data_IF_383622993402
#
_entry.id   IF_383622993402
#
_cell.length_a   1.000
_cell.length_b   1.000
_cell.length_c   1.000
_cell.angle_alpha   90.00
_cell.angle_beta   90.00
_cell.angle_gamma   90.00
#
_symmetry.space_group_name_H-M   'P 1'
#
loop_
_entity.id
_entity.type
_entity.pdbx_description
1 polymer ?
#
# COMPACT_ATOMS: atom_id res chain seq x y z
N UNK A 1 -6.31 5.38 -9.34
CA UNK A 1 -5.35 4.31 -8.54
C UNK A 1 -5.39 4.32 -7.22
N UNK A 2 -4.74 4.95 -6.29
CA UNK A 2 -3.95 5.16 -5.16
C UNK A 2 -5.42 4.64 -3.81
N UNK A 3 -6.77 4.96 -4.48
CA UNK A 3 -7.42 4.41 -3.52
C UNK A 3 -7.55 2.75 -3.87
N UNK A 4 -7.37 2.10 -4.71
CA UNK A 4 -7.24 0.95 -5.28
C UNK A 4 -5.71 0.37 -4.38
N UNK A 5 -5.35 0.74 -4.63
CA UNK A 5 -4.29 0.17 -3.16
C UNK A 5 -4.30 -0.12 -1.86
N UNK A 6 -4.45 0.96 -1.36
CA UNK A 6 -5.03 1.31 -0.35
C UNK A 6 -6.82 0.33 -0.18
N UNK A 7 -7.49 0.23 -0.83
CA UNK A 7 -8.25 -1.22 -0.47
C UNK A 7 -7.31 -2.39 -1.01
N UNK A 8 -6.49 -2.67 -1.34
CA UNK A 8 -6.01 -3.81 -1.77
C UNK A 8 -5.15 -4.29 -0.55
N UNK A 9 -4.48 -3.62 0.40
CA UNK A 9 -3.92 -3.53 1.80
C UNK A 9 -4.01 -4.41 2.81
N UNK A 10 -3.53 -5.10 3.40
CA UNK A 10 -4.11 -6.14 4.56
C UNK A 10 -4.47 -5.20 5.65
N UNK A 11 -3.76 -3.69 6.06
CA UNK A 11 -4.36 -2.68 7.14
C UNK A 11 -5.44 -2.24 6.63
N UNK A 12 -5.86 -2.08 5.49
CA UNK A 12 -7.12 -1.51 4.92
C UNK A 12 -8.27 -2.78 5.18
N UNK A 13 -8.10 -3.87 5.00
CA UNK A 13 -9.32 -5.35 5.14
C UNK A 13 -8.56 -5.30 6.45
N UNK A 14 -8.02 -5.04 7.55
CA UNK A 14 -7.87 -5.43 8.72
C UNK A 14 -9.22 -4.87 9.55
N UNK A 15 -8.91 -2.98 9.07
CA UNK A 15 -10.23 -2.04 10.02
C UNK A 15 -11.46 -2.60 8.57
N UNK A 16 -11.30 -2.71 7.44
CA UNK A 16 -12.40 -2.98 6.94
C UNK A 16 -13.46 -4.53 8.05
N UNK A 17 -13.01 -5.24 8.12
CA UNK A 17 -13.38 -6.75 9.24
C UNK A 17 -13.45 -6.13 10.47
N UNK A 18 -13.10 -4.86 10.96
CA UNK A 18 -13.34 -5.03 12.07
C UNK A 18 -14.91 -3.45 11.86
N UNK A 19 -14.88 -2.59 11.02
CA UNK A 19 -16.08 -2.21 10.79
C UNK A 19 -17.13 -3.38 10.23
N UNK A 20 -16.71 -4.49 9.65
CA UNK A 20 -17.86 -4.98 9.82
C UNK A 20 -17.89 -6.37 10.80
N UNK A 21 -19.02 -5.43 11.15
CA UNK A 21 -20.25 -6.75 11.98
C UNK A 21 -20.74 -8.15 11.23
N UNK A 22 -21.03 -7.79 10.09
CA UNK A 22 -21.82 -9.18 9.62
C UNK A 22 -21.08 -9.08 7.59
N UNK A 23 -21.93 -10.04 7.12
CA UNK A 23 -21.04 -10.74 5.96
C UNK A 23 -21.61 -9.90 4.94
N UNK A 24 -21.84 -8.90 4.89
CA UNK A 24 -22.35 -7.68 3.76
C UNK A 24 -21.21 -6.52 3.64
N UNK A 25 -20.76 -5.91 2.54
CA UNK A 25 -20.34 -4.77 2.13
C UNK A 25 -21.35 -3.71 2.12
N UNK A 26 -21.66 -2.95 2.93
CA UNK A 26 -22.44 -1.65 2.24
C UNK A 26 -21.63 -0.37 2.03
N UNK A 27 -22.44 0.05 1.43
CA UNK A 27 -22.09 1.70 0.80
C UNK A 27 -21.83 2.53 1.87
N UNK A 28 -22.98 2.51 3.05
CA UNK A 28 -23.01 3.08 4.19
C UNK A 28 -21.31 3.01 4.80
N UNK A 29 -20.88 1.48 4.86
CA UNK A 29 -20.15 1.38 5.59
C UNK A 29 -18.64 1.97 4.53
N UNK A 30 -18.75 1.85 3.60
CA UNK A 30 -17.38 2.19 2.53
C UNK A 30 -17.34 3.86 2.86
N UNK A 31 -18.30 4.69 3.13
CA UNK A 31 -18.16 5.96 3.34
C UNK A 31 -17.61 6.44 4.86
N UNK A 32 -18.40 5.22 5.80
CA UNK A 32 -17.43 5.10 7.19
C UNK A 32 -15.68 4.74 7.12
N UNK A 33 -15.51 4.28 6.41
CA UNK A 33 -14.13 3.86 6.66
C UNK A 33 -13.03 4.89 6.81
N UNK A 34 -11.75 4.66 7.45
CA UNK A 34 -11.26 5.90 8.06
C UNK A 34 -9.95 5.86 6.95
N UNK A 35 -10.47 6.17 6.11
CA UNK A 35 -9.33 6.73 5.00
C UNK A 35 -8.58 7.48 5.43
N UNK A 36 -7.15 7.07 5.45
CA UNK A 36 -6.14 8.31 5.49
C UNK A 36 -6.10 9.06 4.52
N UNK A 37 -5.99 10.49 4.81
CA UNK A 37 -5.88 11.73 3.69
C UNK A 37 -4.78 11.78 4.02
N UNK A 38 -3.77 11.61 2.39
CA UNK A 38 -2.64 11.69 2.32
C UNK A 38 -2.42 13.26 2.25
N UNK A 39 -2.52 14.02 2.91
CA UNK A 39 -2.49 15.37 3.41
C UNK A 39 -1.35 16.24 3.88
N UNK A 40 -0.74 16.91 3.40
CA UNK A 40 0.48 17.31 3.98
C UNK A 40 0.42 18.80 5.15
N UNK A 41 -0.79 18.44 6.15
CA UNK A 41 -0.64 18.90 7.60
C UNK A 41 -0.85 17.32 8.10
N UNK A 42 -1.99 16.12 7.84
CA UNK A 42 -1.42 14.81 9.14
C UNK A 42 -0.42 14.38 8.79
N UNK A 43 0.73 15.01 7.95
CA UNK A 43 2.60 14.54 8.32
C UNK A 43 2.87 15.45 9.49
N UNK A 44 2.58 16.94 9.63
CA UNK A 44 2.65 17.05 10.83
C UNK A 44 2.34 16.80 12.20
N UNK A 45 0.91 16.48 12.35
CA UNK A 45 0.94 15.91 13.99
C UNK A 45 1.71 14.76 14.07
N UNK A 46 1.26 13.53 13.11
CA UNK A 46 2.35 12.57 13.26
C UNK A 46 4.06 12.85 13.22
N UNK A 47 4.26 13.91 14.51
CA UNK A 47 5.42 13.84 14.75
C UNK A 47 6.35 12.77 14.78
N UNK A 48 6.82 12.64 14.17
CA UNK A 48 7.99 12.17 13.62
C UNK A 48 9.14 13.06 12.86
N UNK A 49 10.23 13.48 13.58
CA UNK A 49 10.61 15.36 13.72
C UNK A 49 11.72 14.88 13.11
N UNK A 50 12.11 13.59 11.74
CA UNK A 50 12.87 14.22 10.30
C UNK A 50 11.76 13.53 8.92
N UNK A 51 12.12 14.30 8.51
CA UNK A 51 12.07 14.25 6.96
C UNK A 51 10.82 15.03 6.36
N UNK A 52 10.13 16.07 6.16
CA UNK A 52 9.61 17.08 4.97
C UNK A 52 10.10 16.30 3.36
N UNK A 53 10.97 15.52 3.04
CA UNK A 53 11.53 15.09 1.94
C UNK A 53 10.99 13.91 1.77
N UNK A 54 11.09 13.05 3.39
CA UNK A 54 10.34 11.82 2.69
C UNK A 54 8.65 11.41 2.39
N UNK A 55 8.16 12.84 2.52
CA UNK A 55 6.78 12.25 2.26
C UNK A 55 6.12 12.14 0.67
N UNK A 56 6.98 13.47 0.12
CA UNK A 56 6.33 13.64 -1.56
C UNK A 56 8.05 12.40 -2.03
N UNK A 57 8.63 11.81 -1.52
CA UNK A 57 9.05 10.40 -2.27
C UNK A 57 8.06 8.92 -1.94
N UNK A 58 7.86 9.18 -0.77
CA UNK A 58 6.56 7.97 -0.08
C UNK A 58 4.95 7.67 -0.93
N UNK A 59 4.44 8.92 -1.01
CA UNK A 59 3.31 8.87 -2.65
C UNK A 59 4.40 8.67 -3.68
N UNK A 60 5.49 9.38 -4.61
CA UNK A 60 6.02 9.22 -5.57
C UNK A 60 6.22 7.54 -5.34
N UNK A 61 6.86 6.86 -4.94
CA UNK A 61 7.88 5.55 -4.79
C UNK A 61 6.22 4.67 -4.64
N UNK A 62 4.95 4.70 -4.24
CA UNK A 62 4.48 4.08 -4.32
C UNK A 62 3.24 4.41 -4.72
N UNK A 63 3.03 5.43 -5.79
CA UNK A 63 2.55 5.10 -7.12
C UNK A 63 3.87 4.85 -8.08
N UNK A 64 4.65 4.75 -7.84
CA UNK A 64 5.51 3.90 -9.21
C UNK A 64 5.53 2.59 -8.63
N UNK A 65 5.84 1.87 -7.70
CA UNK A 65 5.34 0.76 -6.90
C UNK A 65 4.07 -0.22 -7.43
N UNK A 66 3.05 1.10 -7.70
CA UNK A 66 1.86 0.35 -7.91
C UNK A 66 1.34 0.76 -9.59
N UNK A 67 1.88 1.21 -10.29
CA UNK A 67 2.10 0.69 -11.62
C UNK A 67 3.00 0.09 -12.08
N UNK A 68 4.34 -0.11 -11.01
CA UNK A 68 4.21 -1.63 -12.03
C UNK A 68 3.59 -3.04 -12.10
N UNK A 69 2.25 -3.00 -10.59
CA UNK A 69 1.77 -3.77 -10.87
C UNK A 69 0.48 -4.16 -11.45
N UNK A 70 -0.25 -2.33 -11.70
CA UNK A 70 -1.19 -2.18 -12.80
C UNK A 70 -0.99 -2.16 -14.35
N UNK A 71 -0.06 -1.30 -14.90
CA UNK A 71 0.27 -1.47 -15.88
C UNK A 71 1.09 -2.63 -16.88
N UNK A 72 -0.35 -3.82 -16.53
CA UNK A 72 0.47 -4.97 -17.89
C UNK A 72 -0.05 -5.03 -18.70
N UNK A 73 -1.16 -4.39 -19.37
CA UNK A 73 -1.25 -3.87 -20.62
C UNK A 73 -1.35 -2.34 -21.48
N UNK A 74 -1.30 -2.48 -22.49
CA UNK A 74 -0.56 -1.24 -23.68
C UNK A 74 -1.47 0.04 -23.33
N UNK A 75 -2.90 -0.41 -22.59
CA UNK A 75 -3.80 1.05 -22.09
C UNK A 75 -3.41 2.15 -21.20
N UNK A 76 -2.14 1.08 -20.23
CA UNK A 76 -1.84 2.09 -18.97
C UNK A 76 -0.38 2.95 -19.68
N UNK A 77 -0.04 2.98 -20.65
CA UNK A 77 1.70 3.33 -21.17
C UNK A 77 1.26 4.33 -20.74
N UNK A 78 0.53 5.35 -20.89
CA UNK A 78 0.33 7.01 -20.87
C UNK A 78 0.57 7.08 -19.45
N UNK A 79 -0.19 6.68 -18.43
CA UNK A 79 0.14 6.78 -17.16
C UNK A 79 1.50 6.25 -16.59
N UNK A 80 2.25 5.34 -16.88
CA UNK A 80 3.88 4.94 -16.98
C UNK A 80 4.90 5.91 -17.59
N UNK A 81 4.39 6.62 -18.65
CA UNK A 81 5.08 7.47 -18.96
C UNK A 81 4.83 9.27 -18.44
N UNK A 82 3.93 9.29 -17.96
CA UNK A 82 3.43 10.29 -16.61
C UNK A 82 4.65 9.93 -15.91
N UNK A 83 4.63 9.18 -15.03
CA UNK A 83 5.40 8.75 -13.31
C UNK A 83 6.91 8.26 -14.44
N UNK A 84 7.28 7.35 -15.53
CA UNK A 84 8.47 7.40 -15.31
C UNK A 84 9.18 7.56 -16.72
N UNK A 85 8.60 8.42 -16.98
CA UNK A 85 8.99 9.23 -18.56
C UNK A 85 8.63 8.37 -19.77
N UNK A 86 9.07 9.36 -21.44
CA UNK A 86 8.65 9.14 -22.43
C UNK A 86 9.07 7.24 -22.91
N UNK A 87 9.94 6.92 -21.84
CA UNK A 87 10.79 5.27 -22.58
C UNK A 87 9.50 4.29 -22.08
N UNK A 88 8.91 4.67 -20.88
CA UNK A 88 8.22 3.53 -20.19
C UNK A 88 7.10 3.16 -20.48
N UNK A 89 7.17 1.38 -20.79
CA UNK A 89 6.32 0.37 -21.43
C UNK A 89 5.75 -0.21 -20.45
N UNK A 90 4.61 -0.90 -20.57
CA UNK A 90 4.19 -2.00 -19.70
C UNK A 90 5.11 -3.29 -19.79
N UNK A 91 6.02 -3.59 -21.11
CA UNK A 91 7.13 -4.69 -20.93
C UNK A 91 8.48 -4.38 -20.56
N UNK A 92 8.65 -3.15 -19.73
CA UNK A 92 9.85 -2.84 -19.18
C UNK A 92 9.51 -2.28 -17.63
N UNK A 93 8.23 -2.15 -17.33
CA UNK A 93 8.17 -1.94 -16.09
C UNK A 93 6.81 -3.09 -15.18
N UNK A 94 6.26 -3.35 -16.35
CA UNK A 94 4.76 -4.59 -15.86
C UNK A 94 5.65 -5.31 -15.53
N UNK A 95 5.30 -5.83 -13.82
CA UNK A 95 5.70 -7.27 -13.12
C UNK A 95 4.70 -8.21 -13.25
N UNK A 96 4.89 -9.41 -14.19
CA UNK A 96 4.26 -10.57 -14.37
C UNK A 96 4.50 -11.84 -13.57
N UNK A 97 6.04 -11.77 -13.30
CA UNK A 97 6.38 -12.44 -12.21
C UNK A 97 5.92 -12.90 -10.98
N UNK A 98 5.44 -13.96 -10.57
CA UNK A 98 4.38 -13.80 -9.17
C UNK A 98 5.30 -13.59 -7.82
N UNK A 99 6.63 -14.42 -8.23
CA UNK A 99 7.21 -13.87 -6.46
C UNK A 99 7.30 -12.38 -6.52
N UNK A 100 8.48 -11.57 -7.90
CA UNK A 100 8.04 -10.49 -7.68
C UNK A 100 7.48 -9.47 -8.08
N UNK A 101 6.38 -9.69 -8.00
CA UNK A 101 4.80 -9.13 -7.99
C UNK A 101 4.08 -9.33 -6.28
N UNK A 102 4.58 -10.47 -5.82
CA UNK A 102 4.55 -10.38 -4.09
C UNK A 102 5.53 -9.44 -3.23
N UNK A 103 6.92 -9.62 -3.88
CA UNK A 103 7.43 -8.21 -3.08
C UNK A 103 7.26 -6.74 -3.15
N UNK A 104 6.57 -6.43 -4.58
CA UNK A 104 6.29 -5.39 -4.33
C UNK A 104 4.41 -5.15 -3.70
N UNK A 105 4.35 -6.25 -3.23
CA UNK A 105 2.53 -6.32 -2.27
C UNK A 105 3.53 -5.66 -1.28
N UNK A 106 3.95 -6.72 -0.88
CA UNK A 106 4.35 -6.44 0.73
C UNK A 106 5.09 -5.40 0.66
N UNK A 107 5.91 -4.65 -0.19
CA UNK A 107 6.66 -2.79 0.02
C UNK A 107 5.18 -2.41 -0.01
N UNK A 108 4.20 -2.75 -0.85
CA UNK A 108 2.95 -1.20 -0.48
C UNK A 108 2.58 -1.27 0.93
N UNK A 109 2.58 -3.08 1.08
CA UNK A 109 1.28 -3.15 2.24
C UNK A 109 2.50 -2.35 3.64
N UNK A 110 3.66 -2.91 3.83
CA UNK A 110 4.53 -1.97 4.49
C UNK A 110 4.50 -0.36 4.51
N UNK A 111 4.19 0.36 3.58
CA UNK A 111 3.90 1.61 2.71
C UNK A 111 2.80 1.66 3.58
N UNK A 112 1.78 1.39 3.69
CA UNK A 112 0.45 1.70 3.57
C UNK A 112 0.30 1.28 5.42
N UNK A 113 1.18 0.42 6.04
CA UNK A 113 0.83 0.76 7.36
C UNK A 113 1.64 1.89 7.95
N UNK A 114 2.26 2.11 7.50
CA UNK A 114 3.40 3.29 7.87
C UNK A 114 2.35 4.70 8.17
N UNK A 115 1.88 4.61 6.66
CA UNK A 115 0.72 6.10 6.51
C UNK A 115 -0.39 5.88 7.32
N UNK A 116 -0.94 4.55 7.99
CA UNK A 116 -1.69 4.58 9.36
C UNK A 116 -1.09 4.78 10.44
N UNK A 117 0.38 4.96 10.49
CA UNK A 117 1.07 5.06 11.44
C UNK A 117 1.33 4.08 12.74
N UNK A 118 0.77 2.62 12.14
CA UNK A 118 1.11 1.40 12.73
C UNK A 118 2.86 1.24 13.30
N UNK A 119 2.26 0.77 14.86
CA UNK A 119 4.08 0.33 15.29
C UNK A 119 4.20 -1.15 14.93
N UNK A 120 5.19 -1.45 14.76
CA UNK A 120 5.63 -3.20 14.27
C UNK A 120 4.86 -4.46 15.53
N UNK A 121 4.33 -3.94 16.69
CA UNK A 121 3.67 -4.66 17.27
C UNK A 121 2.44 -4.86 16.71
N UNK A 122 1.65 -3.42 16.14
CA UNK A 122 0.63 -3.25 15.61
C UNK A 122 0.48 -4.02 14.61
N UNK A 123 1.17 -3.62 13.49
CA UNK A 123 1.13 -4.43 12.66
C UNK A 123 1.83 -6.06 12.70
N UNK A 124 2.45 -6.65 13.30
CA UNK A 124 2.57 -8.28 13.49
C UNK A 124 1.08 -8.80 13.95
N UNK A 125 0.31 -8.11 14.89
CA UNK A 125 -0.81 -8.28 15.31
C UNK A 125 -2.17 -8.29 13.98
N UNK A 126 -2.19 -7.19 13.71
CA UNK A 126 -2.76 -7.13 12.21
C UNK A 126 -2.58 -8.45 11.20
N UNK A 127 -0.87 -8.87 10.86
CA UNK A 127 -1.15 -9.63 10.27
C UNK A 127 -1.65 -11.58 10.76
N UNK A 128 -1.10 -11.50 11.71
CA UNK A 128 -1.78 -12.50 12.99
C UNK A 128 -3.22 -12.90 13.17
N UNK A 129 -3.68 -12.03 12.41
CA UNK A 129 -5.40 -12.38 11.99
C UNK A 129 -5.80 -12.83 10.87
N UNK A 130 -4.97 -12.98 9.89
CA UNK A 130 -4.83 -13.35 8.55
C UNK A 130 -4.41 -14.89 8.95
N UNK A 131 -5.52 -15.70 8.92
CA UNK A 131 -4.93 -17.42 9.27
C UNK A 131 -4.54 -18.25 7.81
N UNK A 132 -5.10 -17.32 6.96
CA UNK A 132 -4.75 -17.96 5.22
C UNK A 132 -3.82 -17.41 5.18
N UNK A 133 -3.09 -16.66 4.99
CA UNK A 133 -2.01 -15.83 4.31
C UNK A 133 -0.64 -16.62 4.48
N UNK A 134 -0.08 -16.89 3.99
CA UNK A 134 1.43 -17.92 4.25
C UNK A 134 2.46 -16.75 4.87
N UNK A 135 3.01 -17.62 6.05
CA UNK A 135 4.02 -17.04 6.89
C UNK A 135 5.28 -16.36 6.25
N UNK A 136 5.40 -16.76 5.23
CA UNK A 136 6.37 -15.88 4.54
C UNK A 136 6.13 -14.49 4.04
N UNK A 137 4.68 -14.28 3.58
CA UNK A 137 4.01 -13.47 2.91
C UNK A 137 4.29 -12.33 4.37
N UNK A 138 3.79 -12.57 5.76
CA UNK A 138 3.71 -12.00 6.59
C UNK A 138 5.00 -11.04 7.14
N UNK A 139 6.47 -12.41 7.57
CA UNK A 139 7.77 -11.84 7.72
C UNK A 139 8.17 -10.90 6.47
N UNK A 140 8.11 -11.55 5.37
CA UNK A 140 8.25 -10.67 4.05
C UNK A 140 7.58 -8.88 4.36
N UNK A 141 6.44 -8.92 4.84
CA UNK A 141 5.82 -7.27 5.20
C UNK A 141 6.75 -6.86 5.89
N UNK A 142 6.70 -7.56 7.12
CA UNK A 142 7.50 -6.84 8.57
C UNK A 142 8.82 -6.27 8.03
N UNK A 143 9.84 -7.47 7.09
CA UNK A 143 10.80 -7.28 6.53
C UNK A 143 11.06 -5.88 5.92
N UNK A 144 10.01 -5.67 4.63
CA UNK A 144 10.12 -4.41 4.35
C UNK A 144 9.59 -3.42 4.88
N UNK A 145 8.29 -3.31 6.14
CA UNK A 145 8.38 -2.65 6.85
C UNK A 145 9.57 -1.99 7.96
N UNK A 146 10.40 -2.88 8.30
CA UNK A 146 11.73 -2.58 8.82
C UNK A 146 12.63 -1.88 8.46
N UNK A 147 12.73 -1.96 7.02
CA UNK A 147 13.42 -1.41 5.63
C UNK A 147 13.57 0.31 5.38
N UNK A 148 11.62 0.30 6.37
CA UNK A 148 11.42 1.92 5.51
C UNK A 148 11.54 2.10 7.17
N UNK A 149 12.49 2.14 8.21
CA UNK A 149 12.17 2.42 9.21
C UNK A 149 14.05 3.41 9.39
#
# INVERSE_FOLDING_TARGET
>A
MLISIIFASFTMDYFARLFLQGSNLSMYLMENLPIAILTNETANSFSFQNSRNNIANLEHILKSTALKLVCLSSQFNSLLQEVFGPQANYKTHGVTDPVQRQILKNQIDAMVAKIYGLEEAELKHILSTFPLVEEEIKEGVLEEWRKLM
#
